data_IF_526175080531
#
_entry.id   IF_526175080531
#
_cell.length_a   1.000
_cell.length_b   1.000
_cell.length_c   1.000
_cell.angle_alpha   90.00
_cell.angle_beta   90.00
_cell.angle_gamma   90.00
#
_symmetry.space_group_name_H-M   'P 1'
#
loop_
_entity.id
_entity.type
_entity.pdbx_description
1 polymer ?
#
# COMPACT_ATOMS: atom_id res chain seq x y z
N UNK A 1 -3.59 -38.67 13.12
CA UNK A 1 -3.58 -37.64 14.05
C UNK A 1 -3.15 -36.86 12.85
N UNK A 2 -3.74 -35.40 13.32
CA UNK A 2 -3.21 -34.32 12.44
C UNK A 2 -4.46 -33.18 11.67
N UNK A 3 -5.33 -32.83 12.32
CA UNK A 3 -6.27 -32.10 11.91
C UNK A 3 -5.01 -30.42 11.89
N UNK A 4 -5.11 -30.39 10.31
CA UNK A 4 -4.71 -29.23 9.82
C UNK A 4 -5.24 -27.81 10.72
N UNK A 5 -4.66 -27.31 11.85
CA UNK A 5 -5.62 -26.01 12.25
C UNK A 5 -6.11 -25.56 10.94
N UNK A 6 -7.32 -25.18 10.29
CA UNK A 6 -8.16 -24.20 9.51
C UNK A 6 -7.75 -22.58 9.65
N UNK A 7 -7.14 -22.53 11.09
CA UNK A 7 -6.86 -21.22 11.38
C UNK A 7 -5.51 -20.20 10.77
N UNK A 8 -5.19 -20.45 9.68
CA UNK A 8 -4.02 -19.85 8.88
C UNK A 8 -4.56 -18.30 9.01
N UNK A 9 -4.46 -17.21 9.33
CA UNK A 9 -4.54 -15.54 9.05
C UNK A 9 -5.01 -15.58 7.40
N UNK A 10 -6.23 -15.33 7.22
CA UNK A 10 -5.92 -14.91 5.19
C UNK A 10 -5.29 -13.31 5.34
N UNK A 11 -4.26 -13.41 4.32
CA UNK A 11 -3.82 -12.28 4.12
C UNK A 11 -4.85 -10.91 3.98
N UNK A 12 -5.00 -9.40 3.84
CA UNK A 12 -5.74 -9.01 3.72
C UNK A 12 -4.86 -7.35 3.05
N UNK A 13 -5.15 -7.01 2.30
CA UNK A 13 -3.87 -5.76 1.77
C UNK A 13 -4.51 -4.79 1.64
N UNK A 14 -3.87 -3.81 2.66
CA UNK A 14 -4.36 -1.77 3.05
C UNK A 14 -3.41 -1.35 2.38
N UNK A 15 -4.32 -0.23 2.46
CA UNK A 15 -4.22 1.06 1.90
C UNK A 15 -3.79 2.53 3.11
N UNK A 16 -2.74 2.61 3.07
CA UNK A 16 -2.42 3.56 4.57
C UNK A 16 -3.67 5.08 3.93
N UNK A 17 -4.48 5.97 5.04
CA UNK A 17 -5.14 6.74 4.57
C UNK A 17 -4.85 7.89 5.93
N UNK A 18 -3.98 9.23 5.67
CA UNK A 18 -4.29 9.93 6.78
C UNK A 18 -5.33 10.92 6.69
N UNK A 19 -5.68 11.41 7.75
CA UNK A 19 -7.31 11.92 8.04
C UNK A 19 -6.77 13.60 7.75
N UNK A 20 -6.87 14.18 6.74
CA UNK A 20 -7.20 15.77 6.80
C UNK A 20 -7.21 16.81 7.55
N UNK A 21 -5.92 17.22 8.25
CA UNK A 21 -6.22 18.52 9.12
C UNK A 21 -5.39 17.54 10.60
N UNK A 22 -5.55 16.42 10.49
CA UNK A 22 -4.82 15.98 11.52
C UNK A 22 -3.59 14.88 11.39
N UNK A 23 -2.74 13.97 12.10
CA UNK A 23 -1.76 13.52 12.26
C UNK A 23 -2.17 11.71 12.29
N UNK A 24 -3.47 11.69 12.09
CA UNK A 24 -3.61 9.94 12.66
C UNK A 24 -3.69 9.31 11.09
N UNK A 25 -3.82 8.50 10.85
CA UNK A 25 -3.62 7.44 10.29
C UNK A 25 -3.79 6.19 10.09
N UNK A 26 -5.28 5.27 9.24
CA UNK A 26 -5.80 4.44 9.34
C UNK A 26 -5.10 3.28 8.22
N UNK A 27 -5.85 2.29 8.09
CA UNK A 27 -5.16 1.27 7.82
C UNK A 27 -6.41 1.28 7.10
N UNK A 28 -6.42 1.41 5.66
CA UNK A 28 -7.99 0.57 5.03
C UNK A 28 -7.72 -1.03 4.32
N UNK A 29 -8.53 -1.98 4.39
CA UNK A 29 -8.75 -2.93 3.89
C UNK A 29 -10.05 -2.74 2.90
N UNK A 30 -9.03 -2.76 2.10
CA UNK A 30 -10.68 -2.41 0.60
C UNK A 30 -11.48 -3.51 0.64
N UNK A 31 -11.00 -4.53 1.00
CA UNK A 31 -12.23 -5.90 0.72
C UNK A 31 -11.49 -7.39 1.73
N UNK A 32 -12.65 -7.55 2.84
CA UNK A 32 -12.10 -8.11 3.58
C UNK A 32 -12.18 -9.43 3.58
N UNK A 33 -11.00 -10.05 3.79
CA UNK A 33 -11.43 -12.04 3.48
C UNK A 33 -13.06 -12.42 3.73
N UNK A 34 -13.47 -12.06 4.13
CA UNK A 34 -14.23 -13.04 5.55
C UNK A 34 -15.69 -12.32 4.58
N UNK A 35 -16.12 -10.74 4.92
CA UNK A 35 -17.13 -10.62 4.37
C UNK A 35 -17.37 -10.05 3.28
N UNK A 36 -16.36 -9.45 3.00
CA UNK A 36 -16.24 -8.38 1.51
C UNK A 36 -16.44 -7.09 1.67
N UNK A 37 -16.68 -6.73 2.95
CA UNK A 37 -16.69 -5.32 3.05
C UNK A 37 -15.80 -4.83 3.10
N UNK A 38 -15.69 -3.52 3.51
CA UNK A 38 -14.42 -2.54 3.55
C UNK A 38 -14.00 -1.81 5.51
N UNK A 39 -13.15 -2.76 5.29
CA UNK A 39 -12.63 -2.25 7.43
C UNK A 39 -11.35 -1.15 7.53
N UNK A 40 -11.74 -0.64 8.47
CA UNK A 40 -10.76 0.59 9.20
C UNK A 40 -9.74 -0.26 9.99
N UNK A 41 -8.64 0.24 10.51
CA UNK A 41 -7.99 -0.29 10.72
C UNK A 41 -7.10 1.21 11.31
N UNK A 42 -6.64 1.35 13.16
CA UNK A 42 -6.16 1.93 13.54
C UNK A 42 -4.20 1.97 12.96
N UNK A 43 -3.61 2.62 12.19
CA UNK A 43 -2.20 2.84 11.48
C UNK A 43 -1.36 3.42 12.97
N UNK A 44 -1.79 4.51 13.64
CA UNK A 44 -1.17 4.73 14.69
C UNK A 44 -1.08 6.66 14.70
N UNK A 45 -0.27 7.33 14.94
CA UNK A 45 -0.11 8.97 14.60
C UNK A 45 1.67 8.95 14.67
N UNK A 46 1.97 9.54 13.23
CA UNK A 46 3.26 10.05 12.80
C UNK A 46 3.69 11.00 13.83
N UNK A 47 3.06 10.76 15.11
CA UNK A 47 4.52 11.79 15.95
C UNK A 47 5.04 10.42 17.20
N UNK A 48 4.16 9.02 16.96
CA UNK A 48 4.40 7.96 17.99
C UNK A 48 4.50 7.13 17.55
N UNK A 49 4.27 6.24 16.40
CA UNK A 49 4.14 4.93 15.79
C UNK A 49 4.31 5.44 14.60
N UNK A 50 5.19 4.46 13.68
CA UNK A 50 5.20 4.04 12.72
C UNK A 50 4.89 3.07 12.26
N UNK A 51 3.56 3.39 11.49
CA UNK A 51 2.57 2.67 10.77
C UNK A 51 2.36 1.34 10.04
N UNK A 52 3.80 1.13 9.75
CA UNK A 52 4.33 -0.22 9.56
C UNK A 52 4.27 -1.32 10.50
N UNK A 53 4.91 -0.63 11.73
CA UNK A 53 4.37 -1.78 12.84
C UNK A 53 3.09 -2.38 13.14
N UNK A 54 1.90 -1.67 12.94
CA UNK A 54 0.68 -2.11 13.16
C UNK A 54 0.35 -2.83 11.87
N UNK A 55 0.79 -3.24 10.99
CA UNK A 55 1.10 -4.69 10.03
C UNK A 55 1.11 -5.94 11.12
N UNK A 56 0.09 -7.00 10.18
CA UNK A 56 0.24 -8.19 10.88
C UNK A 56 -0.69 -9.09 11.39
N UNK A 57 -1.00 -9.89 12.02
CA UNK A 57 -2.52 -10.22 12.91
C UNK A 57 -3.29 -9.41 13.46
N UNK A 58 -4.50 -9.30 12.50
CA UNK A 58 -5.29 -8.48 13.86
C UNK A 58 -6.91 -9.16 13.51
N UNK A 59 -7.65 -8.79 14.17
CA UNK A 59 -9.34 -9.57 14.54
C UNK A 59 -9.67 -8.95 13.21
N UNK A 60 -10.54 -9.51 12.54
CA UNK A 60 -11.72 -8.81 11.82
C UNK A 60 -12.47 -8.05 12.17
N UNK A 61 -12.99 -6.85 11.95
CA UNK A 61 -13.96 -6.37 12.35
C UNK A 61 -15.40 -6.58 12.21
N UNK A 62 -15.47 -7.90 11.54
CA UNK A 62 -17.07 -7.93 10.99
C UNK A 62 -16.93 -9.61 12.11
N UNK A 63 -16.28 -10.01 12.20
CA UNK A 63 -16.03 -11.52 13.53
C UNK A 63 -14.49 -11.23 14.24
N UNK A 64 -14.98 -10.94 15.35
CA UNK A 64 -13.36 -10.83 16.44
C UNK A 64 -12.64 -11.93 16.66
N UNK A 65 -13.74 -13.33 16.22
CA UNK A 65 -12.95 -14.53 16.41
C UNK A 65 -12.10 -15.21 15.29
N UNK A 66 -12.16 -14.24 14.25
CA UNK A 66 -11.38 -14.32 12.94
C UNK A 66 -10.01 -13.19 12.62
N UNK A 67 -8.75 -13.95 12.74
CA UNK A 67 -7.70 -12.66 12.44
C UNK A 67 -7.24 -12.97 11.10
N UNK A 68 -7.21 -11.93 10.38
CA UNK A 68 -6.30 -12.11 8.91
C UNK A 68 -4.95 -10.93 9.26
N UNK A 69 -4.23 -11.36 8.13
CA UNK A 69 -2.93 -10.76 8.22
C UNK A 69 -2.89 -9.29 7.36
N UNK A 70 -2.35 -8.00 8.19
CA UNK A 70 -2.65 -6.93 7.25
C UNK A 70 -1.59 -6.58 6.38
N UNK A 71 -1.36 -6.64 5.31
CA UNK A 71 0.20 -6.62 4.68
C UNK A 71 -0.08 -5.55 3.50
N UNK A 72 0.65 -4.94 3.25
CA UNK A 72 0.50 -3.66 1.88
C UNK A 72 0.84 -4.65 0.64
N UNK A 73 -0.07 -3.94 -0.30
CA UNK A 73 -0.37 -4.81 -1.43
C UNK A 73 1.06 -4.81 -2.46
N UNK A 74 1.19 -5.73 -3.03
CA UNK A 74 2.86 -6.09 -3.67
C UNK A 74 2.83 -4.38 -4.87
N UNK A 75 4.27 -3.92 -4.51
CA UNK A 75 4.88 -2.51 -5.29
C UNK A 75 4.72 -2.82 -6.97
N UNK A 76 3.62 -2.34 -7.61
CA UNK A 76 3.53 -2.89 -9.06
C UNK A 76 5.35 -2.72 -9.46
N UNK A 77 5.13 -4.05 -10.04
CA UNK A 77 6.56 -4.27 -10.59
C UNK A 77 6.90 -3.17 -11.91
N UNK A 78 7.74 -1.99 -11.68
CA UNK A 78 7.68 -1.52 -12.52
C UNK A 78 8.57 -2.21 -14.08
N UNK A 79 7.87 -2.49 -15.15
CA UNK A 79 8.00 -3.16 -16.71
C UNK A 79 9.07 -2.17 -16.86
N UNK A 80 10.13 -3.07 -17.15
CA UNK A 80 12.12 -2.58 -17.14
C UNK A 80 12.04 -1.97 -18.75
N UNK A 81 10.89 -1.52 -19.03
CA UNK A 81 10.78 -0.99 -20.45
C UNK A 81 10.39 0.70 -20.61
N UNK A 82 9.95 1.03 -19.78
CA UNK A 82 9.80 2.44 -19.55
C UNK A 82 10.69 3.40 -19.47
N UNK A 83 11.66 3.38 -19.00
CA UNK A 83 12.72 4.12 -19.13
C UNK A 83 13.71 4.19 -20.42
N UNK A 84 13.62 2.96 -21.20
CA UNK A 84 14.03 3.30 -22.69
C UNK A 84 13.65 4.35 -23.26
N UNK A 85 11.74 4.15 -23.51
CA UNK A 85 11.46 5.23 -24.31
C UNK A 85 11.02 6.83 -23.87
N UNK A 86 11.81 7.04 -22.77
CA UNK A 86 11.87 8.47 -21.78
C UNK A 86 13.27 8.68 -22.28
N UNK A 87 14.30 7.83 -22.87
CA UNK A 87 15.98 8.16 -23.07
C UNK A 87 15.69 8.36 -24.86
N UNK A 88 14.63 7.74 -25.28
CA UNK A 88 14.74 7.77 -27.17
C UNK A 88 14.27 9.40 -27.38
N UNK A 89 12.92 9.93 -26.59
CA UNK A 89 12.11 11.14 -26.38
C UNK A 89 13.08 12.23 -25.85
N UNK A 90 14.24 12.02 -25.24
CA UNK A 90 15.30 13.39 -24.65
C UNK A 90 16.61 13.01 -26.23
N UNK A 91 16.78 12.19 -26.86
CA UNK A 91 17.72 12.37 -28.02
C UNK A 91 16.83 12.75 -29.33
N UNK A 92 15.66 12.87 -29.78
CA UNK A 92 14.83 13.38 -30.56
C UNK A 92 14.71 15.23 -30.41
N UNK A 93 15.51 15.92 -29.74
CA UNK A 93 15.23 17.11 -29.48
C UNK A 93 16.38 17.75 -30.66
N UNK A 94 17.10 17.70 -31.70
CA UNK A 94 18.25 18.56 -32.17
C UNK A 94 17.35 20.32 -31.88
N UNK A 95 18.69 21.01 -31.16
CA UNK A 95 18.71 22.55 -31.15
C UNK A 95 17.47 22.99 -30.62
N UNK A 96 17.35 23.58 -30.08
CA UNK A 96 16.87 25.14 -29.18
C UNK A 96 18.04 26.28 -29.50
N UNK A 97 17.85 26.43 -30.57
CA UNK A 97 18.84 27.72 -30.54
C UNK A 97 18.43 28.90 -29.51
N UNK A 98 19.64 29.21 -28.82
CA UNK A 98 19.54 30.42 -27.94
C UNK A 98 21.21 30.87 -28.10
N UNK A 99 21.78 31.19 -28.66
CA UNK A 99 22.93 32.03 -28.65
C UNK A 99 22.20 33.41 -28.90
N UNK A 100 21.95 34.45 -28.35
CA UNK A 100 22.89 35.00 -27.06
C UNK A 100 24.40 35.35 -27.65
N UNK A 101 24.24 37.20 -28.02
CA UNK A 101 25.36 37.87 -28.04
C UNK A 101 26.46 38.01 -29.74
N UNK A 102 26.65 38.74 -30.10
CA UNK A 102 26.92 40.19 -29.81
C UNK A 102 26.73 41.04 -31.34
#
# INVERSE_FOLDING_TARGET
MGKKDRRTPQPAFVTLRDLPGTRVMFWVVGECPYCGERHLHPAGNLRTADPGERLGEVPAPCDPGRLYDLQLPPRPQRKKGKEARKKERRKGKPGTGWELEE
#
